data_IF_383569395454
#
_entry.id   IF_383569395454
#
_cell.length_a   1.000
_cell.length_b   1.000
_cell.length_c   1.000
_cell.angle_alpha   90.00
_cell.angle_beta   90.00
_cell.angle_gamma   90.00
#
_symmetry.space_group_name_H-M   'P 1'
#
loop_
_entity.id
_entity.type
_entity.pdbx_description
1 polymer ?
#
# COMPACT_ATOMS: atom_id res chain seq x y z
N UNK A 1 -7.19 -4.30 1.02
CA UNK A 1 -6.31 -5.14 1.14
C UNK A 1 -6.40 -5.47 -0.49
N UNK A 2 -5.34 -5.94 -0.74
CA UNK A 2 -4.64 -5.96 -2.41
C UNK A 2 -3.40 -6.06 -2.27
N UNK A 3 -3.05 -6.14 -3.73
CA UNK A 3 -1.19 -5.93 -4.16
C UNK A 3 -1.11 -4.46 -5.10
N UNK A 4 -0.09 -3.67 -4.27
CA UNK A 4 0.20 -2.38 -4.87
C UNK A 4 2.05 -2.40 -4.90
N UNK A 5 2.32 -1.98 -6.11
CA UNK A 5 3.74 -1.28 -6.20
C UNK A 5 3.78 -0.41 -5.95
N UNK A 6 4.93 0.01 -5.27
CA UNK A 6 5.66 1.29 -4.81
C UNK A 6 6.83 1.44 -5.48
N UNK A 7 7.07 3.08 -5.52
CA UNK A 7 8.50 3.87 -6.18
C UNK A 7 9.66 3.64 -5.00
N UNK A 8 10.46 2.98 -4.61
CA UNK A 8 11.60 3.27 -3.49
C UNK A 8 13.00 3.51 -3.99
N UNK A 9 13.88 3.95 -3.27
CA UNK A 9 15.43 3.80 -3.72
C UNK A 9 15.62 2.67 -3.76
N UNK A 10 17.02 2.70 -4.33
CA UNK A 10 17.45 1.44 -5.34
C UNK A 10 18.34 0.49 -4.08
N UNK A 11 18.24 1.29 -2.71
CA UNK A 11 19.14 1.10 -1.82
C UNK A 11 18.16 1.23 -0.46
N UNK A 12 17.26 0.96 -0.77
CA UNK A 12 15.94 0.67 0.17
C UNK A 12 15.99 -0.49 1.19
N UNK A 13 16.09 -0.64 2.25
CA UNK A 13 15.98 -1.38 3.22
C UNK A 13 14.78 -1.08 4.16
N UNK A 14 13.81 -2.15 3.85
CA UNK A 14 12.32 -1.79 4.76
C UNK A 14 12.51 -2.38 6.24
N UNK A 15 11.86 -1.58 6.91
CA UNK A 15 12.46 -1.42 8.17
C UNK A 15 11.83 -3.26 8.79
N UNK A 16 12.83 -3.39 9.67
CA UNK A 16 12.11 -4.87 10.88
C UNK A 16 12.12 -4.45 12.42
N UNK A 17 10.65 -5.69 12.87
CA UNK A 17 10.47 -5.15 14.47
C UNK A 17 11.80 -6.06 14.98
N UNK A 18 11.79 -5.92 16.00
CA UNK A 18 12.73 -6.81 17.10
C UNK A 18 12.69 -7.92 17.17
N UNK A 19 11.80 -8.85 15.96
CA UNK A 19 11.89 -10.16 15.50
C UNK A 19 12.33 -10.72 14.37
N UNK A 20 12.86 -9.36 13.78
CA UNK A 20 13.01 -9.22 12.61
C UNK A 20 12.17 -9.49 11.54
N UNK A 21 10.53 -8.97 11.99
CA UNK A 21 9.28 -9.44 10.49
C UNK A 21 9.22 -7.55 10.23
N UNK A 22 8.97 -7.71 9.45
CA UNK A 22 8.89 -6.37 8.11
C UNK A 22 7.67 -5.88 9.15
N UNK A 23 8.44 -4.40 9.19
CA UNK A 23 7.33 -3.50 10.34
C UNK A 23 6.02 -2.73 8.55
N UNK A 24 4.42 -3.05 8.91
CA UNK A 24 3.66 -2.15 8.46
C UNK A 24 4.04 -0.90 8.22
N UNK A 25 3.90 -0.09 7.11
CA UNK A 25 4.88 1.16 6.88
C UNK A 25 2.98 1.67 5.47
N UNK A 26 2.37 2.41 5.89
CA UNK A 26 2.03 3.18 5.42
C UNK A 26 2.82 3.78 3.63
N UNK A 27 2.13 4.24 2.96
CA UNK A 27 2.25 5.20 1.23
C UNK A 27 2.49 6.46 1.84
N UNK A 28 1.91 6.84 2.51
CA UNK A 28 2.12 8.48 2.48
C UNK A 28 3.38 8.47 3.09
N UNK A 29 3.59 10.04 3.11
CA UNK A 29 4.42 10.49 4.44
C UNK A 29 4.33 10.76 5.40
N UNK A 30 5.02 10.91 6.74
CA UNK A 30 4.59 11.43 7.85
C UNK A 30 4.20 13.05 8.12
N UNK A 31 4.84 13.61 7.54
CA UNK A 31 4.67 15.16 7.29
C UNK A 31 3.18 15.69 7.20
N UNK A 32 3.09 15.02 5.71
CA UNK A 32 1.72 15.15 5.00
C UNK A 32 0.92 15.01 6.23
N UNK A 33 0.48 13.70 6.12
CA UNK A 33 -0.56 13.55 7.37
C UNK A 33 -0.43 14.00 8.68
N UNK A 34 0.43 14.21 9.32
CA UNK A 34 0.41 14.71 10.68
C UNK A 34 -0.08 16.22 10.16
N UNK A 35 0.30 17.14 9.58
CA UNK A 35 -0.14 18.16 8.81
C UNK A 35 -1.87 18.54 8.60
N UNK A 36 -2.11 17.29 7.95
CA UNK A 36 -3.52 17.42 7.22
C UNK A 36 -4.38 16.91 8.99
N UNK A 37 -3.38 15.60 9.80
CA UNK A 37 -4.38 15.51 10.97
C UNK A 37 -4.25 17.22 11.63
N UNK A 38 -3.73 17.53 12.32
CA UNK A 38 -3.42 18.72 12.96
C UNK A 38 -4.26 20.01 12.51
N UNK A 39 -4.49 20.16 10.99
CA UNK A 39 -5.46 21.33 10.17
C UNK A 39 -6.95 20.38 10.59
N UNK A 40 -7.34 19.45 10.69
CA UNK A 40 -8.74 18.88 11.17
C UNK A 40 -9.25 18.95 12.65
N UNK A 41 -8.02 18.54 13.57
CA UNK A 41 -8.06 19.06 14.72
C UNK A 41 -8.24 20.60 15.64
N UNK A 42 -7.39 21.15 14.25
CA UNK A 42 -7.64 22.48 14.73
C UNK A 42 -9.36 23.42 14.37
N UNK A 43 -9.30 22.78 13.18
CA UNK A 43 -10.71 23.22 12.77
C UNK A 43 -11.98 22.39 13.86
N UNK A 44 -11.50 21.38 14.42
CA UNK A 44 -12.41 20.74 15.49
C UNK A 44 -12.57 21.63 16.87
N UNK A 45 -11.50 21.93 17.34
CA UNK A 45 -11.01 22.81 18.47
C UNK A 45 -12.26 24.09 18.31
N UNK A 46 -12.04 24.33 16.72
CA UNK A 46 -12.84 25.86 16.52
C UNK A 46 -14.39 25.44 16.49
N UNK A 47 -14.93 24.20 16.60
CA UNK A 47 -16.26 23.73 15.85
C UNK A 47 -16.70 24.52 14.83
N UNK A 48 -15.49 24.25 13.64
CA UNK A 48 -15.86 24.65 12.29
C UNK A 48 -15.62 23.18 10.85
N UNK A 49 -15.19 22.38 11.99
CA UNK A 49 -14.77 21.01 10.91
C UNK A 49 -16.14 21.06 10.30
N UNK A 50 -16.50 20.27 9.25
CA UNK A 50 -17.23 20.26 8.68
C UNK A 50 -18.21 19.07 8.86
N UNK A 51 -17.47 17.98 9.76
CA UNK A 51 -18.06 16.69 9.98
C UNK A 51 -18.04 17.20 11.69
N UNK A 52 -18.65 18.35 12.21
CA UNK A 52 -18.20 18.52 13.75
C UNK A 52 -19.62 17.90 14.01
N UNK A 53 -19.15 16.91 14.98
CA UNK A 53 -20.52 15.96 16.22
C UNK A 53 -20.01 16.43 17.27
N UNK A 54 -21.27 16.94 18.37
CA UNK A 54 -21.55 17.25 19.47
C UNK A 54 -20.78 16.59 20.50
N UNK A 55 -21.47 15.04 19.86
CA UNK A 55 -21.53 14.05 20.92
C UNK A 55 -20.21 13.80 21.27
N UNK A 56 -18.78 14.33 20.63
CA UNK A 56 -17.20 13.82 20.81
C UNK A 56 -16.67 15.20 21.28
N UNK A 57 -15.53 15.58 22.11
CA UNK A 57 -15.05 16.52 22.73
C UNK A 57 -14.24 17.01 21.85
N UNK A 58 -13.27 16.18 21.57
CA UNK A 58 -12.24 15.78 20.79
C UNK A 58 -12.04 15.20 19.65
N UNK A 59 -10.95 15.77 18.65
CA UNK A 59 -10.99 15.21 16.96
C UNK A 59 -10.69 13.72 17.44
N UNK A 60 -9.90 13.57 18.28
CA UNK A 60 -9.08 12.09 18.08
C UNK A 60 -9.93 11.06 18.85
N UNK A 61 -11.32 11.25 19.25
CA UNK A 61 -12.44 11.23 20.24
C UNK A 61 -13.24 10.41 18.94
N UNK A 62 -13.63 11.24 17.51
CA UNK A 62 -14.51 11.31 16.11
C UNK A 62 -13.59 10.46 15.59
N UNK A 63 -12.49 10.81 15.13
CA UNK A 63 -11.64 10.43 14.10
C UNK A 63 -10.12 9.36 14.64
N UNK A 64 -9.09 8.93 14.54
CA UNK A 64 -8.32 8.32 14.22
C UNK A 64 -7.58 9.34 15.29
N UNK A 65 -6.62 8.20 16.16
CA UNK A 65 -5.39 9.12 17.17
C UNK A 65 -4.53 10.12 16.11
N UNK A 66 -3.58 10.56 16.78
CA UNK A 66 -2.79 11.10 15.92
C UNK A 66 -1.72 10.42 15.20
N UNK A 67 -1.30 10.66 13.92
CA UNK A 67 -0.28 9.44 13.20
C UNK A 67 0.94 9.34 13.78
N UNK A 68 1.20 8.75 13.96
CA UNK A 68 2.49 8.12 14.67
C UNK A 68 3.88 7.79 13.18
N UNK A 69 5.18 8.52 13.48
CA UNK A 69 5.97 8.78 12.35
C UNK A 69 6.43 7.32 12.01
N UNK A 70 6.42 6.37 12.79
CA UNK A 70 7.36 5.03 12.56
C UNK A 70 6.03 3.95 11.67
N UNK A 71 5.24 4.54 11.72
CA UNK A 71 4.08 4.07 10.74
C UNK A 71 4.43 4.18 9.50
N UNK A 72 4.99 5.35 8.71
CA UNK A 72 5.14 5.72 7.75
C UNK A 72 6.06 5.63 6.78
N UNK A 73 6.45 5.41 5.37
CA UNK A 73 7.54 5.67 5.21
C UNK A 73 8.48 6.95 4.96
N UNK A 74 9.38 7.00 4.74
CA UNK A 74 10.32 7.76 4.60
C UNK A 74 10.04 8.78 3.79
N UNK A 75 10.06 10.59 3.52
CA UNK A 75 9.60 11.22 2.87
C UNK A 75 11.11 11.15 1.92
N UNK A 76 10.76 10.54 0.98
CA UNK A 76 11.75 10.33 -0.93
C UNK A 76 11.70 11.61 -1.63
N UNK A 77 13.02 11.92 -1.75
CA UNK A 77 12.92 13.26 -3.02
C UNK A 77 12.62 12.38 -3.99
N UNK A 78 11.18 12.78 -4.42
CA UNK A 78 10.66 12.04 -6.17
C UNK A 78 11.71 11.20 -6.77
N UNK A 79 12.75 11.96 -7.33
CA UNK A 79 13.58 11.88 -8.17
C UNK A 79 14.62 10.28 -6.97
N UNK A 80 14.94 9.96 -6.28
CA UNK A 80 15.66 8.98 -5.79
C UNK A 80 14.49 7.75 -5.63
N UNK A 81 13.23 7.91 -6.16
CA UNK A 81 12.14 6.86 -6.28
C UNK A 81 11.84 6.02 -7.40
N UNK A 82 13.74 5.45 -8.11
CA UNK A 82 13.66 4.66 -8.94
C UNK A 82 13.25 3.67 -9.09
N UNK A 83 13.33 2.95 -8.39
CA UNK A 83 13.18 1.33 -8.25
C UNK A 83 11.67 0.91 -7.83
N UNK A 84 10.68 -0.40 -8.58
CA UNK A 84 10.27 -0.82 -7.82
C UNK A 84 10.27 -2.16 -6.68
N UNK A 85 9.00 -2.42 -5.77
CA UNK A 85 9.07 -2.98 -4.63
C UNK A 85 7.46 -3.32 -4.98
N UNK A 86 6.93 -4.72 -4.92
CA UNK A 86 5.62 -4.94 -4.85
C UNK A 86 5.21 -5.10 -3.12
N UNK A 87 3.99 -4.62 -2.79
CA UNK A 87 3.56 -4.43 -0.80
C UNK A 87 2.40 -5.64 -1.39
N UNK A 88 1.94 -5.92 -0.36
CA UNK A 88 0.78 -6.32 0.10
C UNK A 88 0.08 -5.34 1.14
N UNK A 89 -1.12 -5.07 1.28
CA UNK A 89 -2.29 -4.34 1.41
C UNK A 89 -3.06 -4.53 2.64
N UNK A 90 -3.27 -6.10 3.62
CA UNK A 90 -4.19 -6.23 3.83
C UNK A 90 -3.40 -6.42 5.50
N UNK A 91 -1.84 -6.47 5.90
CA UNK A 91 -1.05 -6.10 7.07
C UNK A 91 -0.15 -4.39 6.68
N UNK A 92 -1.18 -3.40 6.19
CA UNK A 92 -0.67 -2.10 5.88
C UNK A 92 0.69 -1.80 5.50
N UNK A 93 0.91 -3.21 4.50
CA UNK A 93 2.54 -2.39 3.66
C UNK A 93 3.58 -3.22 4.29
N UNK A 94 3.17 -4.37 4.03
CA UNK A 94 4.87 -5.11 3.87
C UNK A 94 5.51 -5.56 2.85
N UNK A 95 6.74 -5.36 2.24
CA UNK A 95 7.36 -5.95 0.99
C UNK A 95 6.99 -7.43 0.72
N UNK A 96 6.33 -7.90 0.23
CA UNK A 96 6.63 -9.23 -0.56
C UNK A 96 7.45 -9.39 -1.84
N UNK A 97 8.56 -8.43 -2.04
CA UNK A 97 9.57 -8.71 -3.08
C UNK A 97 10.81 -8.21 -2.54
N UNK A 98 12.39 -8.51 -3.41
CA UNK A 98 13.17 -7.23 -3.00
C UNK A 98 13.09 -6.02 -4.28
N UNK A 99 13.68 -5.01 -3.84
CA UNK A 99 13.55 -3.98 -4.61
C UNK A 99 14.45 -4.01 -6.05
N UNK A 100 13.53 -3.58 -7.35
CA UNK A 100 13.91 -4.40 -8.51
C UNK A 100 14.12 -2.85 -9.23
N UNK A 101 14.84 -2.97 -10.75
CA UNK A 101 15.46 -1.60 -11.62
C UNK A 101 14.21 -1.37 -12.44
N UNK A 102 13.57 -2.80 -12.65
CA UNK A 102 12.60 -2.70 -14.15
C UNK A 102 11.47 -3.53 -13.42
N UNK A 103 10.30 -3.00 -13.94
CA UNK A 103 8.75 -3.72 -14.03
C UNK A 103 8.79 -5.23 -14.49
N UNK A 104 9.33 -5.21 -15.55
CA UNK A 104 9.85 -6.91 -15.88
C UNK A 104 10.57 -7.43 -14.72
N UNK A 105 12.06 -7.25 -14.48
CA UNK A 105 12.48 -7.93 -13.44
C UNK A 105 11.10 -8.22 -12.23
N UNK A 106 10.37 -7.17 -11.90
CA UNK A 106 9.60 -7.14 -10.30
C UNK A 106 8.71 -8.78 -10.85
N UNK A 107 8.27 -8.28 -12.12
CA UNK A 107 7.15 -9.36 -12.70
C UNK A 107 7.87 -10.99 -12.94
N UNK A 108 9.02 -10.87 -12.98
CA UNK A 108 9.69 -12.00 -13.22
C UNK A 108 9.86 -13.18 -12.29
N UNK A 109 10.70 -11.82 -11.12
CA UNK A 109 10.67 -12.66 -9.76
C UNK A 109 9.64 -13.12 -9.36
N UNK A 110 8.29 -12.41 -9.04
CA UNK A 110 7.10 -12.59 -8.77
C UNK A 110 6.55 -14.10 -9.23
N UNK A 111 6.45 -14.45 -10.48
CA UNK A 111 5.88 -15.25 -11.01
C UNK A 111 6.70 -16.45 -10.38
N UNK A 112 8.32 -16.39 -10.69
CA UNK A 112 9.04 -17.66 -10.47
C UNK A 112 9.77 -17.57 -9.21
N UNK A 113 9.30 -17.07 -7.96
CA UNK A 113 9.15 -17.29 -6.81
C UNK A 113 7.86 -17.66 -6.19
N UNK A 114 6.10 -18.04 -6.93
CA UNK A 114 5.45 -18.10 -6.60
C UNK A 114 4.44 -17.14 -5.43
N UNK A 115 4.94 -15.59 -5.27
CA UNK A 115 4.18 -14.74 -4.56
C UNK A 115 3.02 -14.76 -4.56
N UNK A 116 2.40 -14.65 -3.14
CA UNK A 116 1.11 -15.30 -2.96
C UNK A 116 0.28 -13.43 -3.79
N UNK A 117 -0.56 -14.05 -4.71
CA UNK A 117 -1.39 -13.12 -5.52
C UNK A 117 -2.43 -12.27 -3.99
N UNK A 118 -3.16 -13.97 -3.72
CA UNK A 118 -4.43 -13.99 -2.93
C UNK A 118 -4.66 -15.23 -1.90
N UNK A 119 -4.49 -15.31 -0.59
CA UNK A 119 -5.23 -16.79 -0.01
C UNK A 119 -4.18 -17.99 -0.62
N UNK A 120 -2.84 -17.81 -1.12
CA UNK A 120 -2.10 -18.58 -1.53
C UNK A 120 -1.91 -18.71 -2.43
N UNK A 121 -3.59 -18.35 -3.86
CA UNK A 121 -3.02 -18.09 -5.30
C UNK A 121 -1.97 -17.66 -5.74
N UNK A 122 -1.34 -17.99 -6.96
CA UNK A 122 -0.42 -17.08 -7.09
C UNK A 122 -0.75 -16.60 -8.68
N UNK A 123 -0.14 -15.94 -9.33
CA UNK A 123 0.32 -15.37 -10.74
C UNK A 123 1.14 -15.32 -11.78
N UNK A 124 0.45 -15.40 -13.01
CA UNK A 124 1.75 -15.41 -14.13
C UNK A 124 2.48 -14.21 -13.91
N UNK A 125 3.19 -13.96 -14.86
CA UNK A 125 4.42 -13.08 -15.58
C UNK A 125 3.43 -11.51 -15.68
N UNK A 126 2.41 -11.74 -16.82
CA UNK A 126 2.03 -11.19 -17.42
C UNK A 126 0.79 -10.28 -16.56
N UNK A 127 0.19 -11.20 -15.57
CA UNK A 127 -0.68 -11.01 -14.70
C UNK A 127 -0.02 -10.08 -13.92
N UNK A 128 1.04 -10.35 -13.22
CA UNK A 128 2.30 -9.19 -12.35
C UNK A 128 2.28 -8.10 -12.86
N UNK A 129 2.97 -8.32 -14.51
CA UNK A 129 3.49 -7.39 -15.24
C UNK A 129 2.21 -6.19 -15.49
N UNK A 130 0.72 -6.52 -16.00
CA UNK A 130 -0.36 -5.70 -16.03
C UNK A 130 -0.60 -4.78 -14.53
N UNK A 131 -0.42 -6.16 -13.29
CA UNK A 131 -0.96 -5.26 -11.83
C UNK A 131 0.41 -4.05 -12.20
N UNK A 132 1.44 -4.52 -11.70
CA UNK A 132 2.61 -3.32 -11.36
C UNK A 132 2.60 -2.16 -12.66
N UNK A 133 2.11 -2.10 -13.83
CA UNK A 133 1.91 -1.52 -14.80
C UNK A 133 0.63 -0.22 -14.53
N UNK A 134 -0.30 -0.74 -13.56
CA UNK A 134 -1.42 -0.29 -13.37
C UNK A 134 -1.06 0.30 -11.74
N UNK A 135 -0.05 -0.32 -11.10
CA UNK A 135 0.12 0.17 -9.53
C UNK A 135 -0.81 -0.34 -8.52
N UNK A 136 -1.53 -1.42 -9.12
CA UNK A 136 -2.52 -2.18 -7.87
C UNK A 136 -3.25 -3.48 -8.29
N UNK A 137 -3.81 -3.65 -7.27
CA UNK A 137 -5.04 -5.22 -7.46
C UNK A 137 -5.72 -5.09 -6.08
N UNK A 138 -7.04 -5.13 -6.85
CA UNK A 138 -7.90 -5.68 -5.15
C UNK A 138 -6.87 -7.55 -4.86
N UNK A 139 -7.63 -7.65 -3.50
CA UNK A 139 -7.73 -9.24 -3.13
C UNK A 139 -8.27 -9.90 -4.11
N UNK A 140 -9.65 -9.70 -4.23
CA UNK A 140 -9.85 -11.07 -4.70
C UNK A 140 -11.41 -10.59 -5.98
N UNK A 141 -11.53 -11.11 -6.86
CA UNK A 141 -12.46 -10.93 -7.61
C UNK A 141 -13.03 -11.71 -8.40
N UNK A 142 -14.48 -11.60 -8.22
CA UNK A 142 -15.63 -12.67 -8.90
C UNK A 142 -15.59 -12.89 -10.44
N UNK A 143 -15.33 -13.93 -11.11
CA UNK A 143 -15.49 -13.88 -12.45
C UNK A 143 -16.77 -14.61 -12.91
N UNK A 144 -17.17 -14.11 -13.56
CA UNK A 144 -18.55 -14.62 -14.21
C UNK A 144 -17.78 -16.25 -15.56
N UNK A 145 -17.98 -17.59 -14.89
CA UNK A 145 -18.18 -18.57 -15.16
C UNK A 145 -16.87 -19.47 -14.82
N UNK A 146 -15.81 -18.86 -14.02
CA UNK A 146 -14.69 -19.05 -13.38
C UNK A 146 -14.69 -18.99 -11.95
N UNK A 147 -15.54 -18.34 -11.19
CA UNK A 147 -15.65 -18.13 -9.91
C UNK A 147 -15.34 -17.28 -9.17
N UNK A 148 -13.87 -17.48 -7.64
CA UNK A 148 -13.29 -16.18 -7.32
C UNK A 148 -11.89 -16.61 -7.53
N UNK A 149 -11.34 -15.53 -8.05
CA UNK A 149 -10.03 -15.25 -8.81
C UNK A 149 -8.77 -13.95 -7.57
N UNK A 150 -7.67 -14.04 -7.62
CA UNK A 150 -6.95 -13.17 -7.55
C UNK A 150 -6.87 -12.06 -7.98
N UNK A 151 -7.34 -10.83 -7.22
CA UNK A 151 -7.48 -9.22 -8.21
C UNK A 151 -6.33 -9.03 -9.29
N UNK A 152 -4.86 -10.31 -8.91
CA UNK A 152 -4.04 -9.80 -9.81
C UNK A 152 -4.22 -10.75 -11.02
N UNK A 153 -5.03 -11.89 -11.20
CA UNK A 153 -5.59 -12.35 -12.21
C UNK A 153 -6.54 -11.64 -13.24
N UNK A 154 -7.20 -10.92 -12.43
CA UNK A 154 -8.71 -10.26 -12.65
C UNK A 154 -8.15 -8.82 -13.32
N UNK A 155 -7.00 -8.52 -13.30
CA UNK A 155 -6.73 -6.73 -13.92
C UNK A 155 -6.33 -7.18 -15.64
N UNK A 156 -6.12 -8.28 -15.96
CA UNK A 156 -6.52 -8.77 -17.43
C UNK A 156 -7.67 -8.37 -18.50
N UNK A 157 -8.76 -7.69 -17.60
CA UNK A 157 -9.92 -7.61 -18.54
C UNK A 157 -10.65 -6.26 -17.94
N UNK A 158 -10.20 -5.40 -17.31
CA UNK A 158 -10.50 -4.26 -16.63
C UNK A 158 -9.99 -3.41 -18.22
N UNK A 159 -10.23 -3.67 -19.53
CA UNK A 159 -10.14 -3.02 -20.16
C UNK A 159 -11.55 -2.81 -21.27
N UNK A 160 -12.20 -1.81 -21.01
CA UNK A 160 -13.86 -1.98 -21.12
C UNK A 160 -13.74 0.02 -21.92
#
# INVERSE_FOLDING_TARGET
MGREVRLVPADWEHPRDEHGKYKPLFNDDYVTVAWEWMHEAKLWSEQKHPEQDSKYNFYWEWSDMPPEENLYRPAWIEDNRTHFQMYETTSEGTPISPVMETKEELAHWLADNNANAFGGMTATYEEWLTTIERGWAVSLVGEAGKGLVSGVEGMRKIES
#
